data_IF_574847205337
#
_entry.id   IF_574847205337
#
_cell.length_a   1.000
_cell.length_b   1.000
_cell.length_c   1.000
_cell.angle_alpha   90.00
_cell.angle_beta   90.00
_cell.angle_gamma   90.00
#
_symmetry.space_group_name_H-M   'P 1'
#
loop_
_entity.id
_entity.type
_entity.pdbx_description
1 polymer ?
#
# COMPACT_ATOMS: atom_id res chain seq x y z
N UNK A 1 -1.16 -41.87 47.33
CA UNK A 1 -1.85 -40.93 45.96
C UNK A 1 -1.04 -39.88 45.57
N UNK A 2 -0.42 -39.93 44.48
CA UNK A 2 0.38 -38.97 43.73
C UNK A 2 -1.24 -38.55 42.84
N UNK A 3 -1.51 -37.54 42.88
CA UNK A 3 -2.21 -36.73 41.97
C UNK A 3 -1.49 -35.90 40.80
N UNK A 4 -1.58 -35.68 39.43
CA UNK A 4 -1.00 -35.48 38.33
C UNK A 4 -1.10 -34.26 38.18
N UNK A 5 -0.02 -32.92 38.27
CA UNK A 5 -0.37 -31.95 37.74
C UNK A 5 -0.68 -32.08 36.46
N UNK A 6 -1.77 -31.20 36.09
CA UNK A 6 -1.68 -31.43 34.59
C UNK A 6 -1.10 -29.86 33.89
N UNK A 7 -0.24 -30.14 33.21
CA UNK A 7 0.29 -28.85 32.16
C UNK A 7 -0.41 -28.56 31.31
N UNK A 8 -1.23 -27.37 31.31
CA UNK A 8 -1.87 -26.84 30.54
C UNK A 8 -0.82 -25.88 28.99
N UNK A 9 -0.55 -26.74 28.32
CA UNK A 9 -0.05 -26.00 27.54
C UNK A 9 -0.67 -24.89 26.44
N UNK A 10 -0.86 -23.90 26.75
CA UNK A 10 -1.46 -22.44 25.97
C UNK A 10 -0.69 -22.38 24.56
N UNK A 11 -1.25 -22.66 23.98
CA UNK A 11 -1.08 -22.60 22.32
C UNK A 11 -1.02 -21.33 21.93
N UNK A 12 -0.06 -20.85 21.87
CA UNK A 12 -0.35 -19.10 21.53
C UNK A 12 -0.45 -19.20 20.26
N UNK A 13 -2.04 -19.03 19.52
CA UNK A 13 -2.06 -18.70 18.47
C UNK A 13 -1.58 -17.16 17.89
N UNK A 14 -0.57 -17.15 17.23
CA UNK A 14 -0.29 -16.30 16.28
C UNK A 14 -1.08 -16.03 14.91
N UNK A 15 -1.83 -15.13 15.38
CA UNK A 15 -3.04 -14.49 14.09
C UNK A 15 -1.52 -14.21 13.69
N UNK A 16 -1.96 -14.11 11.97
CA UNK A 16 -1.18 -13.58 10.88
C UNK A 16 -1.94 -11.81 10.90
N UNK A 17 -0.74 -10.93 11.88
CA UNK A 17 -0.73 -9.11 10.96
C UNK A 17 -1.41 -9.72 9.89
N UNK A 18 -2.71 -9.25 9.46
CA UNK A 18 -3.40 -9.10 8.20
C UNK A 18 -2.95 -7.12 8.07
N UNK A 19 -1.28 -7.64 7.64
CA UNK A 19 -1.08 -6.19 6.83
C UNK A 19 -1.97 -5.57 5.60
N UNK A 20 -1.83 -4.67 5.25
CA UNK A 20 -1.81 -4.36 3.58
C UNK A 20 -1.65 -5.02 3.04
N UNK A 21 -1.62 -4.81 1.44
CA UNK A 21 -0.20 -5.43 0.73
C UNK A 21 1.08 -5.99 1.46
N UNK A 22 1.08 -7.54 1.37
CA UNK A 22 1.97 -8.25 2.24
C UNK A 22 3.50 -7.24 1.99
N UNK A 23 4.06 -8.01 2.66
CA UNK A 23 5.46 -7.40 2.67
C UNK A 23 6.21 -7.52 1.51
N UNK A 24 6.18 -8.62 0.71
CA UNK A 24 6.67 -8.29 -0.67
C UNK A 24 5.80 -7.32 -1.48
N UNK A 25 4.44 -7.13 -1.55
CA UNK A 25 3.65 -6.41 -2.61
C UNK A 25 4.48 -4.70 -2.14
N UNK A 26 4.53 -4.16 -0.91
CA UNK A 26 4.90 -3.00 -0.09
C UNK A 26 6.45 -2.73 -0.92
N UNK A 27 7.34 -3.62 -0.13
CA UNK A 27 8.73 -3.51 -0.72
C UNK A 27 9.08 -3.33 -1.97
N UNK A 28 8.08 -3.89 -2.90
CA UNK A 28 8.14 -3.78 -4.69
C UNK A 28 7.86 -2.71 -5.15
N UNK A 29 6.46 -2.26 -4.71
CA UNK A 29 6.01 -0.46 -4.64
C UNK A 29 7.34 0.25 -4.69
N UNK A 30 7.45 0.00 -3.64
CA UNK A 30 8.61 1.28 -3.16
C UNK A 30 9.80 1.10 -4.32
N UNK A 31 10.41 -0.35 -4.65
CA UNK A 31 11.39 -0.64 -5.56
C UNK A 31 10.65 -0.02 -6.81
N UNK A 32 9.83 -0.35 -7.21
CA UNK A 32 9.43 0.43 -8.60
C UNK A 32 9.22 1.98 -8.03
N UNK A 33 8.68 2.95 -7.07
CA UNK A 33 8.85 3.99 -7.25
C UNK A 33 10.19 5.05 -6.98
N UNK A 34 10.98 4.22 -6.44
CA UNK A 34 12.99 4.44 -6.30
C UNK A 34 13.52 4.22 -8.21
N UNK A 35 12.79 3.50 -8.77
CA UNK A 35 12.94 3.33 -10.65
C UNK A 35 12.64 4.42 -11.18
N UNK A 36 11.84 5.29 -10.88
CA UNK A 36 10.83 6.37 -11.58
C UNK A 36 10.94 7.45 -10.99
N UNK A 37 11.33 7.84 -9.81
CA UNK A 37 11.53 9.46 -9.32
C UNK A 37 12.77 9.80 -9.80
N UNK A 38 13.21 11.32 -9.70
CA UNK A 38 14.17 12.18 -10.18
C UNK A 38 15.01 12.45 -9.02
N UNK A 39 16.88 12.12 -9.75
CA UNK A 39 17.62 12.08 -9.07
C UNK A 39 17.85 13.24 -7.80
N UNK A 40 16.62 14.49 -7.78
CA UNK A 40 16.83 15.30 -6.79
C UNK A 40 15.35 14.87 -5.53
N UNK A 41 14.44 14.09 -5.94
CA UNK A 41 13.87 13.40 -5.27
C UNK A 41 14.38 12.43 -4.41
N UNK A 42 15.12 11.49 -5.03
CA UNK A 42 16.34 10.57 -4.58
C UNK A 42 16.94 11.05 -3.75
N UNK A 43 17.63 12.20 -3.55
CA UNK A 43 18.70 12.79 -3.11
C UNK A 43 18.20 13.33 -1.64
N UNK A 44 16.70 13.95 -1.81
CA UNK A 44 16.23 14.56 -0.88
C UNK A 44 15.53 13.52 0.52
N UNK A 45 14.72 12.41 -0.34
CA UNK A 45 14.40 11.29 0.62
C UNK A 45 15.71 10.49 1.19
N UNK A 46 16.69 10.15 0.51
CA UNK A 46 17.86 9.36 1.02
C UNK A 46 18.39 10.27 2.48
N UNK A 47 18.47 11.91 2.25
CA UNK A 47 18.51 12.68 3.21
C UNK A 47 17.97 12.53 4.19
N UNK A 48 16.55 12.95 3.83
CA UNK A 48 15.36 12.87 4.75
C UNK A 48 15.66 11.72 5.49
N UNK A 49 15.11 10.55 5.24
CA UNK A 49 15.60 9.11 5.66
C UNK A 49 16.45 8.80 6.58
N UNK A 50 17.53 9.81 5.93
CA UNK A 50 18.92 9.03 6.93
C UNK A 50 19.20 7.98 6.36
N UNK A 51 19.40 7.53 5.47
CA UNK A 51 19.51 6.20 4.69
C UNK A 51 20.18 6.71 2.67
N UNK A 52 21.70 6.02 3.00
CA UNK A 52 22.19 6.02 1.50
C UNK A 52 21.95 4.61 0.65
N UNK A 53 21.39 3.88 1.11
CA UNK A 53 21.34 1.94 0.39
C UNK A 53 20.43 2.76 -0.54
N UNK A 54 20.45 1.36 -1.12
CA UNK A 54 19.53 1.38 -3.02
C UNK A 54 18.11 1.06 -2.44
N UNK A 55 17.97 -0.06 -1.04
CA UNK A 55 16.58 0.30 -0.27
C UNK A 55 16.31 1.25 0.37
N UNK A 56 16.91 2.48 0.01
CA UNK A 56 16.21 3.11 1.47
C UNK A 56 14.49 3.50 1.51
N UNK A 57 14.05 3.35 0.54
CA UNK A 57 12.53 3.93 0.11
C UNK A 57 11.82 2.05 0.62
N UNK A 58 12.56 0.92 0.19
CA UNK A 58 11.91 -0.31 0.27
C UNK A 58 12.02 -0.76 1.67
N UNK A 59 13.10 -0.18 2.47
CA UNK A 59 13.40 -0.46 3.78
C UNK A 59 12.17 0.34 4.69
N UNK A 60 11.17 1.29 4.16
CA UNK A 60 10.23 1.87 5.52
C UNK A 60 9.11 1.15 5.07
N UNK A 61 9.09 0.61 3.53
CA UNK A 61 7.54 0.41 3.10
C UNK A 61 6.50 -0.24 3.96
N UNK A 62 6.88 -1.35 4.73
CA UNK A 62 6.19 -1.74 5.86
C UNK A 62 6.19 -1.17 7.40
N UNK A 63 6.92 -0.12 7.24
CA UNK A 63 6.73 0.03 8.73
C UNK A 63 5.52 1.11 9.11
N UNK A 64 4.87 1.05 8.46
CA UNK A 64 3.26 1.89 9.15
C UNK A 64 2.33 0.83 9.59
N UNK A 65 2.07 -0.35 8.98
CA UNK A 65 2.09 -1.80 9.03
C UNK A 65 2.42 -2.32 10.32
N UNK A 66 3.58 -2.15 11.40
CA UNK A 66 4.49 -2.61 12.15
C UNK A 66 3.64 -1.27 13.54
N UNK A 67 3.66 -0.24 13.15
CA UNK A 67 3.67 0.54 13.52
C UNK A 67 2.26 1.09 14.20
N UNK A 68 0.85 -0.04 13.47
CA UNK A 68 -0.68 0.37 13.94
C UNK A 68 -0.71 -0.82 14.90
N UNK A 69 0.05 -1.80 15.18
CA UNK A 69 0.28 -2.97 16.16
C UNK A 69 0.84 -1.88 17.86
N UNK A 70 1.27 -1.00 17.75
CA UNK A 70 2.09 -0.44 18.97
C UNK A 70 1.07 0.55 20.19
N UNK A 71 1.35 0.66 21.06
CA UNK A 71 0.51 1.62 21.99
C UNK A 71 0.06 3.10 21.06
N UNK A 72 1.07 3.78 20.77
CA UNK A 72 1.22 4.73 20.09
C UNK A 72 0.36 4.87 18.80
N UNK A 73 1.13 4.04 18.19
CA UNK A 73 0.72 4.26 16.58
C UNK A 73 -0.83 3.63 16.49
N UNK A 74 -1.19 2.70 17.53
CA UNK A 74 -2.87 2.30 17.00
C UNK A 74 -3.97 2.86 16.52
N UNK A 75 -3.48 4.34 16.44
CA UNK A 75 -4.78 4.97 16.13
C UNK A 75 -4.47 5.38 14.49
N UNK A 76 -3.34 4.59 13.70
CA UNK A 76 -3.42 5.01 12.33
C UNK A 76 -3.85 3.44 11.96
N UNK A 77 -4.72 2.48 12.26
CA UNK A 77 -4.96 1.16 12.03
C UNK A 77 -6.15 1.71 10.94
N UNK A 78 -6.97 2.51 10.93
CA UNK A 78 -8.45 3.10 9.93
C UNK A 78 -7.59 3.71 8.84
N UNK A 79 -6.00 4.70 8.99
CA UNK A 79 -5.76 5.25 7.85
C UNK A 79 -4.96 4.04 6.87
N UNK A 80 -5.21 2.80 6.64
CA UNK A 80 -4.74 1.74 5.56
C UNK A 80 -5.77 1.59 4.63
N UNK A 81 -7.18 2.12 4.88
CA UNK A 81 -8.31 1.47 4.18
C UNK A 81 -9.22 2.80 4.15
N UNK A 82 -10.14 2.38 3.37
CA UNK A 82 -11.81 2.86 3.29
C UNK A 82 -12.97 2.12 2.90
N UNK A 83 -13.59 1.63 3.91
CA UNK A 83 -14.27 0.71 3.98
C UNK A 83 -15.87 1.08 2.97
N UNK A 84 -15.40 0.79 1.73
CA UNK A 84 -16.81 0.93 0.59
C UNK A 84 -17.78 0.61 0.95
N UNK A 85 -19.11 0.86 1.49
CA UNK A 85 -20.30 0.93 1.32
C UNK A 85 -21.34 0.31 0.30
N UNK A 86 -20.62 -0.24 -0.69
CA UNK A 86 -20.95 -0.50 -2.06
C UNK A 86 -21.57 -2.29 -1.91
N UNK A 87 -22.09 -3.03 -2.78
CA UNK A 87 -22.98 -4.13 -3.00
C UNK A 87 -22.20 -4.92 -4.19
N UNK A 88 -20.76 -5.99 -3.69
CA UNK A 88 -20.27 -6.53 -5.01
C UNK A 88 -21.27 -8.00 -5.15
N UNK A 89 -21.33 -8.41 -6.30
CA UNK A 89 -20.56 -8.23 -7.10
C UNK A 89 -21.45 -7.05 -8.11
N UNK A 90 -22.83 -6.43 -7.59
CA UNK A 90 -23.51 -5.87 -8.59
C UNK A 90 -23.49 -4.25 -8.81
N UNK A 91 -22.19 -3.75 -7.21
CA UNK A 91 -22.73 -2.35 -7.47
C UNK A 91 -21.08 -1.96 -7.01
N UNK A 92 -20.04 -1.84 -7.76
CA UNK A 92 -18.63 -1.45 -6.85
C UNK A 92 -18.51 0.02 -6.57
N UNK A 93 -18.87 0.85 -5.69
CA UNK A 93 -18.57 2.37 -5.76
C UNK A 93 -17.83 2.66 -4.66
N UNK A 94 -17.10 4.04 -4.90
CA UNK A 94 -16.69 4.13 -3.02
C UNK A 94 -16.96 5.90 -3.32
N UNK A 95 -17.62 6.17 -2.21
CA UNK A 95 -18.05 7.36 -1.88
C UNK A 95 -17.35 8.06 -0.37
N UNK A 96 -16.28 9.35 -0.28
CA UNK A 96 -15.75 9.99 0.44
C UNK A 96 -16.52 10.14 1.86
N UNK A 97 -18.36 10.83 1.63
CA UNK A 97 -18.55 10.62 2.77
C UNK A 97 -19.29 9.56 3.40
N UNK A 98 -19.55 8.81 2.74
CA UNK A 98 -20.55 7.74 2.90
C UNK A 98 -19.36 6.44 3.76
N UNK A 99 -18.18 6.44 3.17
CA UNK A 99 -17.49 5.39 3.79
C UNK A 99 -15.88 5.71 4.45
N UNK A 100 -15.74 7.39 4.42
CA UNK A 100 -14.47 7.54 5.55
C UNK A 100 -15.12 7.75 7.01
N UNK A 101 -14.21 7.21 7.68
CA UNK A 101 -15.08 7.31 9.41
C UNK A 101 -14.21 8.00 9.79
N UNK A 102 -15.36 8.54 10.93
CA UNK A 102 -15.22 10.00 11.47
C UNK A 102 -13.75 9.83 12.35
N UNK A 103 -12.98 8.70 12.22
CA UNK A 103 -11.76 8.54 12.66
C UNK A 103 -10.32 8.72 11.83
N UNK A 104 -11.11 9.01 10.27
CA UNK A 104 -10.06 9.16 9.25
C UNK A 104 -10.26 7.50 8.18
N UNK A 105 -9.89 7.88 7.34
CA UNK A 105 -9.68 7.15 6.04
C UNK A 105 -8.19 7.25 5.60
N UNK A 106 -7.84 6.07 4.77
CA UNK A 106 -6.73 6.07 4.35
C UNK A 106 -6.71 7.34 2.93
N UNK A 107 -7.62 7.78 2.52
CA UNK A 107 -7.99 8.84 1.77
C UNK A 107 -7.40 10.07 2.71
N UNK A 108 -8.17 10.68 4.03
CA UNK A 108 -7.67 11.52 4.78
C UNK A 108 -6.40 11.87 5.77
N UNK A 109 -5.84 10.21 5.10
CA UNK A 109 -4.30 10.01 6.03
C UNK A 109 -3.33 10.53 4.98
N UNK A 110 -3.95 9.92 3.38
CA UNK A 110 -3.00 10.48 2.44
C UNK A 110 -2.41 12.39 2.33
N UNK A 111 -3.89 13.15 2.02
CA UNK A 111 -3.86 14.10 2.51
C UNK A 111 -3.11 14.61 3.42
N UNK A 112 -2.93 14.57 5.01
CA UNK A 112 -2.71 14.94 6.38
C UNK A 112 -0.92 14.65 5.99
N UNK A 113 -0.35 12.93 5.96
CA UNK A 113 0.41 12.75 5.62
C UNK A 113 1.43 13.41 4.50
N UNK A 114 0.62 13.71 3.41
CA UNK A 114 1.17 14.23 2.34
C UNK A 114 1.43 16.21 2.75
N UNK A 115 0.55 16.85 3.20
CA UNK A 115 0.79 17.78 3.90
C UNK A 115 2.37 18.33 4.91
N UNK A 116 1.71 17.23 5.95
CA UNK A 116 3.51 16.94 6.84
C UNK A 116 4.30 16.89 6.25
N UNK A 117 4.52 15.73 5.23
CA UNK A 117 5.38 15.56 4.52
C UNK A 117 6.16 16.79 3.97
N UNK A 118 5.70 17.86 3.70
CA UNK A 118 6.07 19.03 3.00
C UNK A 118 5.88 20.48 3.47
N UNK A 119 6.16 20.35 5.16
CA UNK A 119 5.22 21.25 6.41
C UNK A 119 7.45 21.91 6.65
N UNK A 120 7.93 22.42 6.44
CA UNK A 120 9.29 22.80 6.78
C UNK A 120 8.99 22.59 8.02
N UNK A 121 8.02 23.61 8.73
CA UNK A 121 7.68 24.13 10.52
C UNK A 121 8.08 22.97 11.40
N UNK A 122 7.76 21.64 10.99
CA UNK A 122 7.05 20.22 11.51
C UNK A 122 8.97 19.80 12.26
N UNK A 123 9.22 18.90 12.95
CA UNK A 123 10.08 18.25 13.24
C UNK A 123 10.72 17.00 12.18
N UNK A 124 11.85 17.40 12.19
CA UNK A 124 12.52 16.19 11.06
C UNK A 124 11.84 14.62 10.69
N UNK A 125 12.11 14.22 12.45
CA UNK A 125 11.06 12.46 12.39
C UNK A 125 9.89 12.75 12.36
N UNK A 126 9.18 14.07 12.08
CA UNK A 126 7.39 14.06 11.73
C UNK A 126 7.45 13.99 10.44
N UNK A 127 8.48 14.46 9.75
CA UNK A 127 8.49 14.46 8.05
C UNK A 127 8.86 13.24 7.79
N UNK A 128 10.01 12.36 8.31
CA UNK A 128 10.40 10.89 7.92
C UNK A 128 8.68 10.29 8.23
N UNK A 129 8.26 10.31 9.56
CA UNK A 129 6.93 9.24 9.63
C UNK A 129 5.96 9.67 8.63
N UNK A 130 5.92 11.12 8.00
CA UNK A 130 4.98 11.06 7.11
C UNK A 130 5.07 10.50 5.64
N UNK A 131 6.52 10.67 5.20
CA UNK A 131 6.88 9.83 4.59
C UNK A 131 6.91 8.46 4.00
N UNK A 132 7.08 7.52 5.03
CA UNK A 132 6.54 6.79 5.17
C UNK A 132 5.48 5.99 5.14
N UNK A 133 4.81 7.24 6.11
CA UNK A 133 3.45 6.78 5.58
C UNK A 133 2.58 7.09 4.11
N UNK A 134 3.17 7.76 3.54
CA UNK A 134 2.75 7.72 2.23
C UNK A 134 2.98 6.91 1.31
N UNK A 135 4.28 6.33 1.37
CA UNK A 135 5.10 5.27 0.30
C UNK A 135 3.94 4.19 0.62
N UNK A 136 3.39 3.81 2.29
CA UNK A 136 2.68 2.53 2.27
C UNK A 136 1.33 3.12 2.13
N UNK A 137 0.79 4.06 2.27
CA UNK A 137 -0.73 4.13 1.84
C UNK A 137 -0.93 3.83 0.06
N UNK A 138 0.39 4.73 -0.51
CA UNK A 138 0.15 4.95 -2.04
C UNK A 138 -0.54 3.04 -2.66
N UNK A 139 0.55 2.19 -1.79
CA UNK A 139 0.59 0.80 -2.22
C UNK A 139 -0.93 0.45 -1.86
N UNK A 140 -1.45 0.62 -0.56
CA UNK A 140 -2.33 0.04 0.28
C UNK A 140 -3.75 0.13 -0.69
N UNK A 141 -3.76 1.71 -1.61
CA UNK A 141 -5.15 2.21 -2.07
C UNK A 141 -4.89 0.89 -3.57
N UNK A 142 -3.72 0.61 -3.82
CA UNK A 142 -3.91 -0.47 -5.10
C UNK A 142 -4.13 -1.86 -4.91
N UNK A 143 -4.63 -2.00 -3.35
CA UNK A 143 -5.16 -3.42 -3.20
C UNK A 143 -6.81 -3.21 -2.98
N UNK A 144 -7.38 -3.96 -4.10
CA UNK A 144 -8.99 -3.82 -3.86
C UNK A 144 -9.71 -4.25 -2.87
N UNK A 145 -9.28 -5.23 -1.82
CA UNK A 145 -9.83 -4.91 -0.25
C UNK A 145 -9.51 -4.25 0.81
N UNK A 146 -8.57 -3.38 0.21
CA UNK A 146 -8.53 -2.34 1.04
C UNK A 146 -9.58 -1.08 0.57
N UNK A 147 -10.25 -1.31 0.13
CA UNK A 147 -11.30 0.05 -0.82
C UNK A 147 -12.83 -1.15 -0.80
N UNK A 148 -13.03 -1.70 0.35
CA UNK A 148 -14.24 -2.58 0.33
C UNK A 148 -14.49 -3.02 1.87
N UNK A 149 -16.01 -2.73 2.27
CA UNK A 149 -16.21 -3.14 3.71
C UNK A 149 -16.39 -4.40 3.82
N UNK A 150 -16.98 -5.27 3.13
CA UNK A 150 -17.97 -6.42 3.07
C UNK A 150 -17.11 -7.51 3.30
N UNK A 151 -17.46 -8.16 4.98
CA UNK A 151 -16.92 -8.66 5.52
C UNK A 151 -14.97 -8.03 6.42
N UNK A 152 -14.86 -6.73 6.68
CA UNK A 152 -13.82 -6.01 6.72
C UNK A 152 -13.01 -6.20 6.23
N UNK A 153 -13.35 -6.06 4.81
CA UNK A 153 -12.43 -6.38 3.28
C UNK A 153 -11.82 -7.43 3.15
N UNK A 154 -12.83 -8.75 3.28
CA UNK A 154 -12.49 -9.70 3.16
C UNK A 154 -11.87 -10.64 4.05
N UNK A 155 -11.33 -10.03 5.24
CA UNK A 155 -11.09 -10.82 6.33
C UNK A 155 -11.77 -11.73 7.21
N UNK A 156 -12.89 -11.43 6.85
CA UNK A 156 -14.12 -12.59 7.44
C UNK A 156 -14.55 -13.62 6.70
N UNK A 157 -14.15 -13.42 5.14
CA UNK A 157 -14.26 -14.17 4.41
C UNK A 157 -13.48 -15.17 4.62
N UNK A 158 -13.79 -16.77 5.07
CA UNK A 158 -12.90 -18.08 4.91
C UNK A 158 -12.99 -18.72 3.74
N UNK A 159 -11.37 -19.12 3.12
CA UNK A 159 -10.92 -19.77 1.69
C UNK A 159 -9.86 -20.23 2.09
N UNK A 160 -9.44 -21.28 0.85
CA UNK A 160 -8.02 -22.09 0.95
C UNK A 160 -7.36 -21.73 0.01
N UNK A 161 -6.07 -21.75 -0.06
CA UNK A 161 -4.78 -21.51 -0.82
C UNK A 161 -4.04 -22.40 -0.41
N UNK A 162 -3.60 -23.23 -1.54
CA UNK A 162 -3.06 -24.48 -1.69
C UNK A 162 -2.99 -25.50 -0.31
N UNK A 163 -4.60 -25.55 0.04
CA UNK A 163 -4.75 -26.76 1.11
C UNK A 163 -4.80 -26.11 2.58
N UNK A 164 -4.32 -24.63 2.73
CA UNK A 164 -3.98 -23.78 3.83
C UNK A 164 -5.38 -23.09 3.56
N UNK A 165 -5.92 -23.72 5.00
CA UNK A 165 -7.11 -22.17 5.49
C UNK A 165 -6.36 -20.82 5.76
N UNK A 166 -6.95 -20.30 5.01
CA UNK A 166 -6.76 -18.43 5.22
C UNK A 166 -7.74 -17.83 5.62
N UNK A 167 -8.03 -16.32 5.12
CA UNK A 167 -8.92 -15.32 4.43
C UNK A 167 -8.66 -15.01 3.46
N UNK A 168 -9.89 -14.17 2.73
CA UNK A 168 -9.94 -13.31 1.24
C UNK A 168 -8.84 -12.25 1.15
N UNK A 169 -8.93 -11.59 2.00
CA UNK A 169 -7.77 -10.63 2.37
C UNK A 169 -6.53 -10.96 2.19
N UNK A 170 -5.68 -11.57 3.48
CA UNK A 170 -4.78 -12.27 2.80
C UNK A 170 -3.93 -13.10 1.85
N UNK A 171 -5.24 -13.72 1.00
CA UNK A 171 -5.01 -14.01 -0.33
C UNK A 171 -4.60 -12.87 -1.39
N UNK A 172 -5.22 -12.05 -1.17
CA UNK A 172 -4.80 -10.81 -2.03
C UNK A 172 -3.79 -10.24 -1.70
N UNK A 173 -3.72 -9.65 -0.32
CA UNK A 173 -2.20 -9.23 -0.13
C UNK A 173 -0.94 -10.29 -0.17
N UNK A 174 -0.97 -11.12 0.08
CA UNK A 174 0.29 -11.68 0.15
C UNK A 174 0.06 -13.54 -0.88
N UNK A 175 -0.39 -13.88 -0.90
CA UNK A 175 -0.76 -15.17 -1.37
C UNK A 175 -0.28 -15.75 -2.52
N UNK A 176 -1.62 -14.93 -3.87
CA UNK A 176 -1.27 -14.55 -4.84
C UNK A 176 -0.10 -14.35 -5.08
N UNK A 177 0.52 -13.07 -4.75
CA UNK A 177 1.42 -12.45 -5.20
C UNK A 177 3.07 -13.23 -4.44
N UNK A 178 3.08 -13.52 -3.63
CA UNK A 178 3.84 -14.76 -3.41
C UNK A 178 4.23 -15.87 -3.63
N UNK A 179 3.18 -16.83 -4.56
CA UNK A 179 2.78 -18.14 -5.36
C UNK A 179 3.48 -17.32 -6.73
N UNK A 180 2.92 -16.42 -7.16
CA UNK A 180 3.06 -16.29 -8.51
C UNK A 180 4.72 -15.44 -8.92
N UNK A 181 5.17 -14.91 -7.61
CA UNK A 181 6.95 -15.11 -7.97
C UNK A 181 8.06 -15.85 -6.92
N UNK A 182 6.97 -17.00 -6.36
CA UNK A 182 7.49 -18.39 -6.50
C UNK A 182 8.67 -18.15 -5.17
N UNK A 183 7.89 -17.05 -3.70
CA UNK A 183 8.67 -16.64 -2.67
C UNK A 183 8.78 -17.75 -1.91
N UNK A 184 10.09 -18.47 -1.33
CA UNK A 184 10.73 -19.58 -0.13
C UNK A 184 11.42 -19.07 1.13
N UNK A 185 11.01 -17.65 1.00
CA UNK A 185 11.78 -16.91 2.40
C UNK A 185 11.42 -15.31 1.88
N UNK A 186 12.66 -15.21 2.77
CA UNK A 186 12.76 -13.31 2.89
C UNK A 186 12.10 -12.45 1.62
N UNK A 187 11.06 -11.48 1.46
CA UNK A 187 10.61 -10.93 0.66
C UNK A 187 11.56 -10.31 0.07
N UNK A 188 12.63 -9.69 0.55
CA UNK A 188 13.26 -8.15 0.11
C UNK A 188 14.09 -8.70 -1.08
N UNK A 189 15.09 -10.00 -1.42
CA UNK A 189 15.70 -10.21 -2.93
C UNK A 189 14.63 -10.77 -4.22
N UNK A 190 13.06 -10.64 -3.81
CA UNK A 190 12.17 -11.39 -4.61
C UNK A 190 11.59 -10.19 -4.83
N UNK A 191 11.28 -9.48 -3.82
CA UNK A 191 10.62 -7.96 -4.22
C UNK A 191 11.42 -7.14 -5.29
N UNK A 192 12.69 -7.21 -4.80
CA UNK A 192 13.97 -6.54 -5.74
C UNK A 192 13.86 -6.55 -7.58
N UNK A 193 14.17 -8.12 -7.96
CA UNK A 193 13.89 -8.75 -8.67
C UNK A 193 12.30 -8.78 -9.31
N UNK A 194 11.01 -8.69 -8.77
CA UNK A 194 9.96 -8.44 -9.67
C UNK A 194 10.16 -7.15 -9.95
N UNK A 195 9.95 -6.35 -9.06
CA UNK A 195 10.43 -4.82 -9.11
C UNK A 195 10.97 -4.05 -10.70
N UNK A 196 12.24 -4.67 -11.03
CA UNK A 196 13.02 -4.93 -11.70
C UNK A 196 12.60 -4.94 -13.47
N UNK A 197 11.65 -5.93 -12.95
CA UNK A 197 10.92 -6.57 -13.92
C UNK A 197 9.70 -5.97 -14.46
N UNK A 198 8.98 -5.59 -13.46
CA UNK A 198 7.69 -4.41 -13.75
C UNK A 198 8.22 -2.98 -13.82
N UNK A 199 9.47 -2.29 -13.95
CA UNK A 199 9.94 -1.54 -14.46
C UNK A 199 10.51 -1.77 -15.86
N UNK A 200 11.00 -2.87 -16.22
CA UNK A 200 11.34 -2.95 -17.86
C UNK A 200 9.67 -3.13 -18.24
N UNK A 201 8.33 -3.49 -17.73
CA UNK A 201 7.00 -3.82 -18.46
C UNK A 201 6.79 -2.47 -18.52
N UNK A 202 6.78 -1.79 -17.77
CA UNK A 202 6.52 -0.20 -17.91
C UNK A 202 7.26 0.51 -18.58
N UNK A 203 8.11 0.36 -18.62
CA UNK A 203 9.17 1.48 -20.12
C UNK A 203 8.96 1.02 -20.90
N UNK A 204 9.29 -0.26 -21.41
CA UNK A 204 9.67 -1.01 -22.90
C UNK A 204 8.11 -2.05 -23.23
N UNK A 205 7.77 -2.87 -22.24
CA UNK A 205 6.54 -3.78 -21.98
C UNK A 205 5.44 -3.51 -22.13
N UNK A 206 4.56 -4.92 -21.68
CA UNK A 206 2.63 -4.39 -21.86
C UNK A 206 2.36 -3.34 -21.14
N UNK A 207 2.88 -2.47 -19.95
CA UNK A 207 2.48 -1.36 -19.64
C UNK A 207 2.95 -0.48 -20.41
N UNK A 208 3.89 -0.28 -20.54
CA UNK A 208 4.39 0.81 -21.69
C UNK A 208 3.85 1.91 -22.52
N UNK A 209 2.63 1.71 -23.29
CA UNK A 209 1.35 2.27 -23.71
C UNK A 209 0.55 2.79 -22.34
N UNK A 210 -0.02 2.20 -21.40
CA UNK A 210 -0.60 2.26 -20.73
C UNK A 210 -0.41 3.66 -19.40
N UNK A 211 1.06 3.78 -18.82
CA UNK A 211 1.58 3.96 -17.88
C UNK A 211 1.48 5.18 -17.94
N UNK A 212 1.71 6.01 -18.60
CA UNK A 212 1.27 8.00 -18.62
C UNK A 212 -0.14 7.96 -18.57
N UNK A 213 -1.26 6.92 -19.07
CA UNK A 213 -2.47 7.31 -18.32
C UNK A 213 -2.81 6.92 -16.90
N UNK A 214 -1.80 6.38 -16.14
CA UNK A 214 -1.96 5.87 -15.05
C UNK A 214 -1.99 7.26 -14.05
N UNK A 215 -1.06 8.19 -14.66
CA UNK A 215 -0.97 9.96 -13.88
C UNK A 215 -2.11 11.07 -14.45
N UNK A 216 -3.44 10.51 -15.32
CA UNK A 216 -4.43 10.66 -15.76
C UNK A 216 -5.78 11.58 -14.52
N UNK A 217 -5.76 12.66 -14.00
CA UNK A 217 -6.14 13.29 -13.38
C UNK A 217 -5.61 13.25 -11.86
N UNK A 218 -4.30 13.23 -11.79
CA UNK A 218 -3.55 13.87 -10.81
C UNK A 218 -3.52 15.20 -10.47
N UNK A 219 -4.12 15.30 -9.05
CA UNK A 219 -4.16 16.84 -8.17
C UNK A 219 -3.86 16.95 -7.05
N UNK A 220 -2.41 17.22 -6.64
CA UNK A 220 -1.23 17.33 -5.80
C UNK A 220 -1.65 17.96 -4.99
N UNK A 221 -2.81 19.40 -5.53
CA UNK A 221 -3.22 19.89 -4.39
C UNK A 221 -4.74 19.89 -3.95
N UNK A 222 -5.07 18.57 -4.21
CA UNK A 222 -6.13 17.82 -3.92
C UNK A 222 -5.78 16.29 -3.62
N UNK A 223 -5.27 15.75 -2.69
CA UNK A 223 -4.74 14.75 -2.09
C UNK A 223 -5.90 13.85 -2.09
N UNK A 224 -6.97 14.04 -1.21
CA UNK A 224 -8.23 13.33 -0.94
C UNK A 224 -9.08 12.72 -2.41
N UNK A 225 -9.45 13.94 -3.21
CA UNK A 225 -9.89 13.37 -4.79
C UNK A 225 -8.81 13.03 -5.41
N UNK A 226 -7.68 12.36 -5.58
CA UNK A 226 -6.41 12.09 -6.19
C UNK A 226 -6.58 10.37 -5.59
N UNK A 227 -6.66 10.49 -3.86
CA UNK A 227 -7.04 9.19 -3.54
C UNK A 227 -8.04 8.49 -4.08
N UNK A 228 -9.51 9.40 -4.20
CA UNK A 228 -10.57 8.59 -3.82
C UNK A 228 -10.37 8.14 -5.66
N UNK A 229 -9.92 8.92 -6.68
CA UNK A 229 -9.68 8.11 -7.75
C UNK A 229 -9.45 6.99 -8.31
N UNK A 230 -8.02 6.84 -7.81
CA UNK A 230 -6.96 5.61 -7.15
C UNK A 230 -8.05 4.59 -6.26
N UNK A 231 -8.82 5.02 -4.98
CA UNK A 231 -9.69 3.48 -4.77
C UNK A 231 -10.75 4.03 -5.54
N UNK A 232 -11.65 4.39 -6.38
CA UNK A 232 -12.45 3.97 -7.26
C UNK A 232 -12.50 3.14 -8.39
N UNK A 233 -10.36 3.42 -8.90
CA UNK A 233 -10.12 2.78 -10.10
C UNK A 233 -10.06 1.01 -9.35
N UNK A 234 -9.69 1.01 -8.19
CA UNK A 234 -8.97 -0.42 -7.43
C UNK A 234 -10.50 -1.10 -7.09
N UNK A 235 -11.47 -0.47 -6.49
CA UNK A 235 -12.54 -1.00 -6.38
C UNK A 235 -13.53 -1.58 -7.16
N UNK A 236 -13.45 -1.26 -8.43
CA UNK A 236 -14.09 -1.67 -9.23
C UNK A 236 -13.43 -3.01 -9.86
N UNK A 237 -12.27 -3.57 -9.22
CA UNK A 237 -11.85 -4.55 -9.31
C UNK A 237 -12.38 -5.96 -8.55
N UNK A 238 -12.66 -5.44 -7.32
CA UNK A 238 -13.82 -6.14 -6.39
C UNK A 238 -15.12 -6.93 -7.66
N UNK A 239 -15.77 -5.69 -7.56
CA UNK A 239 -17.04 -6.91 -8.44
C UNK A 239 -16.30 -7.35 -10.09
N UNK A 240 -15.12 -7.22 -10.45
CA UNK A 240 -14.70 -7.81 -11.85
C UNK A 240 -14.16 -9.11 -11.28
N UNK A 241 -13.48 -9.06 -10.42
CA UNK A 241 -11.88 -10.48 -10.07
C UNK A 241 -12.25 -10.56 -8.59
N UNK A 242 -12.33 -9.80 -7.23
CA UNK A 242 -12.46 -10.59 -6.32
C UNK A 242 -13.84 -11.22 -5.65
N UNK A 243 -14.59 -11.01 -5.66
CA UNK A 243 -15.75 -11.28 -5.46
C UNK A 243 -17.13 -11.06 -6.73
N UNK A 244 -16.39 -11.66 -7.55
CA UNK A 244 -17.35 -11.63 -9.39
C UNK A 244 -18.95 -12.59 -9.31
N UNK A 245 -18.90 -13.60 -8.17
CA UNK A 245 -20.19 -14.27 -8.19
C UNK A 245 -20.90 -14.14 -6.60
N UNK A 246 -20.07 -12.78 -5.94
CA UNK A 246 -20.33 -12.57 -4.84
C UNK A 246 -19.70 -13.23 -3.20
N UNK A 247 -19.73 -12.48 -2.07
CA UNK A 247 -19.43 -12.69 -0.98
C UNK A 247 -19.44 -14.60 -0.36
N UNK A 248 -20.85 -14.95 -0.46
CA UNK A 248 -21.06 -16.16 0.08
C UNK A 248 -20.75 -17.12 -1.28
N UNK A 249 -20.45 -16.54 -2.22
CA UNK A 249 -20.19 -17.99 -3.36
C UNK A 249 -18.50 -18.37 -2.79
N UNK A 250 -17.80 -17.49 -2.69
CA UNK A 250 -16.34 -17.63 -2.49
C UNK A 250 -15.79 -18.26 -1.18
N UNK A 251 -16.67 -18.01 -0.21
CA UNK A 251 -16.65 -18.60 0.99
C UNK A 251 -16.16 -19.90 0.97
N UNK A 252 -15.50 -20.77 1.68
CA UNK A 252 -14.73 -21.95 1.81
C UNK A 252 -14.01 -22.49 0.49
N UNK A 253 -14.44 -21.86 -0.33
CA UNK A 253 -13.37 -22.17 -1.53
C UNK A 253 -11.66 -22.34 -1.53
N UNK A 254 -11.45 -23.21 -2.61
CA UNK A 254 -9.85 -23.06 -3.01
C UNK A 254 -9.28 -22.40 -4.01
N UNK A 255 -8.75 -21.61 -3.34
CA UNK A 255 -8.59 -20.15 -4.31
C UNK A 255 -7.16 -19.92 -5.30
N UNK A 256 -6.19 -21.07 -4.77
CA UNK A 256 -4.95 -21.72 -5.34
C UNK A 256 -5.17 -22.03 -7.21
N UNK A 257 -6.29 -22.30 -7.54
CA UNK A 257 -6.43 -23.01 -9.32
C UNK A 257 -7.00 -21.61 -10.20
N UNK A 258 -8.15 -21.73 -10.81
CA UNK A 258 -8.61 -20.88 -11.76
C UNK A 258 -8.60 -19.36 -11.16
N UNK A 259 -9.07 -19.07 -10.26
CA UNK A 259 -8.89 -17.67 -9.09
C UNK A 259 -7.58 -16.98 -9.51
N UNK A 260 -6.38 -17.67 -8.58
CA UNK A 260 -5.61 -17.58 -8.43
C UNK A 260 -4.58 -17.00 -9.97
N UNK A 261 -5.01 -17.93 -11.13
CA UNK A 261 -4.55 -17.67 -12.47
C UNK A 261 -5.30 -16.09 -12.83
N UNK A 262 -6.32 -15.68 -12.52
CA UNK A 262 -7.20 -14.71 -13.21
C UNK A 262 -6.36 -13.81 -12.69
N UNK A 263 -6.70 -14.06 -10.86
CA UNK A 263 -6.38 -12.25 -10.19
C UNK A 263 -4.48 -12.09 -10.19
N UNK A 264 -3.91 -12.80 -10.80
CA UNK A 264 -1.84 -13.03 -10.69
C UNK A 264 -1.97 -11.46 -11.64
N UNK A 265 -2.50 -11.39 -13.26
CA UNK A 265 -2.09 -10.39 -13.52
C UNK A 265 -2.65 -8.98 -13.65
N UNK A 266 -3.69 -9.03 -12.67
CA UNK A 266 -4.22 -8.07 -11.71
C UNK A 266 -3.61 -7.16 -10.79
N UNK A 267 -2.95 -8.11 -9.98
CA UNK A 267 -2.10 -7.97 -8.70
C UNK A 267 -0.97 -7.23 -9.30
N UNK A 268 -0.29 -7.98 -10.72
CA UNK A 268 1.09 -7.45 -11.13
C UNK A 268 0.27 -6.37 -11.53
N UNK A 269 -0.43 -5.65 -12.30
CA UNK A 269 -0.98 -4.29 -13.02
C UNK A 269 -0.88 -3.56 -11.92
N UNK A 270 -1.47 -4.02 -10.90
CA UNK A 270 -2.02 -2.82 -9.44
C UNK A 270 -0.78 -2.30 -8.83
N UNK A 271 0.31 -3.45 -8.35
CA UNK A 271 1.64 -3.30 -7.82
C UNK A 271 2.14 -2.59 -8.59
N UNK A 272 2.41 -2.71 -10.26
CA UNK A 272 2.93 -1.58 -11.23
C UNK A 272 2.82 0.01 -10.97
N UNK A 273 0.98 -0.20 -11.06
CA UNK A 273 0.24 1.46 -11.06
C UNK A 273 0.61 1.95 -10.05
N UNK A 274 0.55 0.93 -8.64
CA UNK A 274 1.00 1.40 -7.26
C UNK A 274 2.47 2.67 -7.25
N UNK A 275 3.25 1.64 -7.76
CA UNK A 275 5.33 2.05 -7.80
C UNK A 275 4.97 3.58 -8.66
N UNK A 276 4.39 3.15 -9.61
CA UNK A 276 4.22 4.59 -10.46
C UNK A 276 3.78 5.45 -10.24
N UNK A 277 2.67 6.08 -9.64
CA UNK A 277 1.98 6.51 -9.16
C UNK A 277 2.62 7.02 -7.83
N UNK A 278 3.45 6.33 -6.70
CA UNK A 278 3.92 6.97 -6.25
C UNK A 278 5.52 7.71 -6.08
N UNK A 279 6.09 7.20 -6.90
CA UNK A 279 7.08 7.90 -7.61
C UNK A 279 6.72 9.24 -8.39
N UNK A 280 5.63 9.26 -8.66
CA UNK A 280 5.32 10.92 -9.28
C UNK A 280 4.77 11.79 -7.99
N UNK A 281 4.27 11.18 -7.06
CA UNK A 281 3.60 11.86 -5.63
C UNK A 281 4.68 12.05 -4.53
N UNK A 282 5.66 11.59 -4.80
CA UNK A 282 6.94 11.35 -4.19
C UNK A 282 7.77 12.46 -4.75
N UNK A 283 8.03 12.66 -6.26
CA UNK A 283 8.81 13.72 -6.77
C UNK A 283 8.11 14.96 -6.38
N UNK A 284 6.96 15.34 -6.62
CA UNK A 284 6.25 16.62 -5.87
C UNK A 284 6.56 16.62 -4.30
N UNK A 285 6.20 15.78 -3.91
CA UNK A 285 6.49 15.92 -2.39
C UNK A 285 8.43 16.62 -2.06
N UNK A 286 9.25 16.10 -2.86
CA UNK A 286 10.57 16.87 -2.80
C UNK A 286 10.67 18.16 -3.69
N UNK A 287 9.99 18.70 -4.89
CA UNK A 287 9.76 19.82 -5.16
C UNK A 287 9.53 20.50 -4.70
N UNK A 288 8.06 20.45 -4.14
CA UNK A 288 7.82 21.60 -3.24
C UNK A 288 8.22 21.92 -2.17
N UNK A 289 9.08 20.91 -1.63
CA UNK A 289 9.72 20.98 -0.60
C UNK A 289 11.03 21.84 -0.51
N UNK A 290 11.75 21.51 -1.66
CA UNK A 290 13.04 22.19 -1.99
C UNK A 290 12.32 23.39 -2.75
N UNK A 291 11.31 23.97 -3.23
CA UNK A 291 10.84 25.42 -3.35
C UNK A 291 11.06 25.96 -2.43
N UNK A 292 10.31 25.67 -1.72
CA UNK A 292 9.97 26.04 0.08
C UNK A 292 10.73 26.29 0.49
N UNK A 293 12.57 25.82 0.46
CA UNK A 293 13.68 25.95 1.11
C UNK A 293 14.28 27.03 0.15
N UNK A 294 14.30 27.65 -0.95
CA UNK A 294 14.82 28.13 -1.99
C UNK A 294 14.30 29.13 -1.70
N UNK A 295 12.99 29.66 -1.21
CA UNK A 295 12.34 30.71 -0.92
C UNK A 295 12.63 31.11 0.38
N UNK A 296 12.74 30.28 1.35
CA UNK A 296 13.09 30.88 3.04
C UNK A 296 14.26 30.73 2.73
N UNK A 297 15.25 30.50 1.76
CA UNK A 297 16.93 30.53 1.98
C UNK A 297 17.36 32.18 1.63
N UNK A 298 16.98 33.10 1.77
CA UNK A 298 16.99 34.40 1.66
C UNK A 298 16.85 35.29 3.01
N UNK A 299 17.38 35.26 3.75
CA UNK A 299 17.86 36.21 5.15
C UNK A 299 19.43 36.72 4.42
N UNK A 300 19.83 38.02 3.70
CA UNK A 300 20.26 38.91 4.04
C UNK A 300 21.99 38.10 3.63
N UNK A 301 22.29 38.24 2.19
CA UNK A 301 23.91 38.69 2.56
C UNK A 301 23.96 39.86 2.33
N UNK A 302 23.99 40.95 3.77
CA UNK A 302 24.39 42.27 3.64
C UNK A 302 25.79 42.03 3.26
N UNK A 303 25.88 43.45 2.55
CA UNK A 303 27.69 43.90 1.77
C UNK A 303 27.87 44.18 3.27
N UNK A 304 29.32 43.41 3.54
CA UNK A 304 30.10 44.13 4.39
C UNK A 304 31.88 43.60 3.69
#
# INVERSE_FOLDING_TARGET
MKSPIAILTSALAIAPSVAAWGSLGHITTAYIASSFISNTTQAYLQDLLHSSNDDYLASVATWADSIRYTRWGRFTSNFHFIDAKDSPPHECSVDFDRDCKTGGCILTALANYTARATDLSLPLLQRQDAVKFVVHFVGDLHQPLHNEDVSRGGNGIKVKFNGVNLNLHHVWDSAIAEKWIGVRGKPNGYALGWAESLVAEIKEGKFAKQAAEWLDGLDYSDPVKTGLQWSRECNKLVCSHVLPQGPDAIAGQELSGDYYQAAGPVIEKQVAQAGYRMAAWLNYIADDVLAKQTLGGNPSMGEL
#
